data_IF_682472559143
#
_entry.id   IF_682472559143
#
_cell.length_a   1.000
_cell.length_b   1.000
_cell.length_c   1.000
_cell.angle_alpha   90.00
_cell.angle_beta   90.00
_cell.angle_gamma   90.00
#
_symmetry.space_group_name_H-M   'P 1'
#
loop_
_entity.id
_entity.type
_entity.pdbx_description
1 polymer ?
#
# COMPACT_ATOMS: atom_id res chain seq x y z
N UNK A 1 -56.22 37.35 2.42
CA UNK A 1 -55.69 36.47 3.53
C UNK A 1 -55.33 35.46 2.98
N UNK A 2 -56.23 34.47 2.50
CA UNK A 2 -56.23 33.54 1.95
C UNK A 2 -54.85 32.87 0.62
N UNK A 3 -55.03 34.17 -0.53
CA UNK A 3 -53.58 33.98 -1.48
C UNK A 3 -51.96 34.23 -0.77
N UNK A 4 -52.00 35.06 0.76
CA UNK A 4 -51.10 34.99 1.27
C UNK A 4 -50.65 33.67 1.61
N UNK A 5 -51.31 32.94 2.59
CA UNK A 5 -51.44 30.95 3.09
C UNK A 5 -50.96 30.70 1.77
N UNK A 6 -51.38 30.80 0.90
CA UNK A 6 -51.31 29.54 -0.40
C UNK A 6 -49.62 29.92 -0.84
N UNK A 7 -49.33 31.22 -1.28
CA UNK A 7 -47.96 31.72 -1.34
C UNK A 7 -47.01 31.30 -0.25
N UNK A 8 -47.20 31.39 1.07
CA UNK A 8 -46.45 30.95 2.07
C UNK A 8 -46.19 28.78 1.97
N UNK A 9 -47.17 28.50 1.57
CA UNK A 9 -47.23 27.18 1.10
C UNK A 9 -46.40 26.52 0.20
N UNK A 10 -46.58 27.31 -0.81
CA UNK A 10 -45.81 27.03 -1.71
C UNK A 10 -44.33 27.21 -1.66
N UNK A 11 -43.79 28.41 -1.01
CA UNK A 11 -43.26 28.50 -0.80
C UNK A 11 -41.92 27.51 0.18
N UNK A 12 -42.63 27.31 1.05
CA UNK A 12 -42.25 26.21 1.77
C UNK A 12 -42.06 24.56 1.21
N UNK A 13 -42.91 24.41 0.12
CA UNK A 13 -43.22 23.04 -0.34
C UNK A 13 -41.50 23.46 -1.52
N UNK A 14 -41.51 24.59 -1.91
CA UNK A 14 -40.00 24.93 -3.32
C UNK A 14 -38.81 24.66 -2.19
N UNK A 15 -38.85 25.01 -1.02
CA UNK A 15 -37.67 25.25 -0.10
C UNK A 15 -37.40 23.67 0.64
N UNK A 16 -38.03 23.34 0.81
CA UNK A 16 -38.39 22.04 1.33
C UNK A 16 -37.93 20.29 -0.06
N UNK A 17 -37.89 21.27 -0.71
CA UNK A 17 -37.87 19.83 -2.21
C UNK A 17 -35.97 20.37 -3.00
N UNK A 18 -35.77 21.75 -2.68
CA UNK A 18 -34.62 22.18 -2.71
C UNK A 18 -33.92 21.31 -1.14
N UNK A 19 -33.52 21.51 -0.51
CA UNK A 19 -33.00 20.61 0.63
C UNK A 19 -32.78 19.39 0.10
N UNK A 20 -34.03 18.21 -0.30
CA UNK A 20 -34.06 17.18 -0.36
C UNK A 20 -33.36 17.06 -1.11
N UNK A 21 -32.94 17.84 -2.38
CA UNK A 21 -32.39 17.65 -4.01
C UNK A 21 -30.97 18.02 -3.26
N UNK A 22 -30.53 18.57 -2.24
CA UNK A 22 -29.20 18.89 -2.03
C UNK A 22 -28.71 17.61 -1.19
N UNK A 23 -29.81 17.16 -0.19
CA UNK A 23 -29.19 16.26 0.02
C UNK A 23 -29.09 15.03 -0.58
N UNK A 24 -29.84 14.65 -1.63
CA UNK A 24 -29.47 13.80 -2.56
C UNK A 24 -28.98 13.42 -2.94
N UNK A 25 -28.18 15.23 -3.72
CA UNK A 25 -27.04 15.08 -4.57
C UNK A 25 -25.66 15.41 -4.01
N UNK A 26 -25.70 14.85 -2.57
CA UNK A 26 -24.84 14.95 -1.71
C UNK A 26 -23.54 13.63 -2.11
N UNK A 27 -22.72 14.20 -2.76
CA UNK A 27 -21.50 12.95 -3.12
C UNK A 27 -20.88 12.57 -2.06
N UNK A 28 -21.43 11.40 -1.74
CA UNK A 28 -20.40 10.39 -0.72
C UNK A 28 -19.19 9.73 -0.98
N UNK A 29 -18.29 9.84 -0.43
CA UNK A 29 -16.92 9.60 -0.63
C UNK A 29 -16.71 7.90 -0.90
N UNK A 30 -17.51 7.28 -0.39
CA UNK A 30 -17.72 5.75 0.25
C UNK A 30 -17.83 5.13 -1.19
N UNK A 31 -18.85 5.86 -2.29
CA UNK A 31 -19.51 5.41 -3.58
C UNK A 31 -18.25 5.53 -4.67
N UNK A 32 -17.07 6.20 -4.41
CA UNK A 32 -16.26 6.41 -5.49
C UNK A 32 -15.01 5.44 -4.71
N UNK A 33 -14.84 4.50 -3.79
CA UNK A 33 -14.13 3.50 -3.42
C UNK A 33 -13.93 2.62 -4.59
N UNK A 34 -12.83 2.16 -4.83
CA UNK A 34 -12.41 0.97 -5.74
C UNK A 34 -12.74 -0.27 -4.91
N UNK A 35 -13.97 -0.75 -4.96
CA UNK A 35 -14.06 -1.73 -4.15
C UNK A 35 -14.49 -3.41 -4.91
N UNK A 36 -13.75 -4.58 -4.60
CA UNK A 36 -14.08 -5.33 -5.56
C UNK A 36 -15.41 -5.58 -5.99
N UNK A 37 -15.77 -6.04 -6.85
CA UNK A 37 -17.30 -6.29 -7.58
C UNK A 37 -17.89 -7.62 -6.14
N UNK A 38 -19.43 -7.10 -6.40
CA UNK A 38 -20.41 -7.75 -5.15
C UNK A 38 -20.08 -9.69 -5.69
N UNK A 39 -20.14 -10.03 -6.98
CA UNK A 39 -19.99 -11.61 -6.79
C UNK A 39 -19.11 -11.56 -6.77
N UNK A 40 -17.64 -11.40 -6.57
CA UNK A 40 -16.06 -11.87 -6.25
C UNK A 40 -16.03 -11.22 -4.42
N UNK A 41 -16.67 -10.76 -3.86
CA UNK A 41 -16.80 -10.34 -2.59
C UNK A 41 -17.33 -11.59 -2.09
N UNK A 42 -19.22 -11.85 -2.38
CA UNK A 42 -19.62 -12.86 -2.34
C UNK A 42 -19.00 -14.34 -2.51
N UNK A 43 -18.18 -14.39 -3.26
CA UNK A 43 -17.29 -15.93 -3.30
C UNK A 43 -16.24 -15.96 -2.22
N UNK A 44 -15.68 -14.62 -1.68
CA UNK A 44 -14.71 -14.46 -0.75
C UNK A 44 -15.14 -14.65 0.95
N UNK A 45 -16.78 -14.26 0.95
CA UNK A 45 -17.06 -13.75 2.30
C UNK A 45 -18.58 -14.25 2.18
N UNK A 46 -19.21 -15.69 1.88
CA UNK A 46 -20.55 -16.22 2.01
C UNK A 46 -21.13 -15.78 2.59
N UNK A 47 -20.53 -15.81 3.21
CA UNK A 47 -21.73 -14.95 5.32
C UNK A 47 -22.70 -14.33 4.59
N UNK A 48 -21.93 -12.98 4.23
CA UNK A 48 -23.05 -11.98 3.57
C UNK A 48 -23.49 -11.94 2.51
N UNK A 49 -24.06 -12.79 1.70
CA UNK A 49 -25.37 -13.96 0.91
C UNK A 49 -26.59 -13.11 1.21
N UNK A 50 -27.00 -12.89 2.57
CA UNK A 50 -28.56 -12.83 2.92
C UNK A 50 -28.64 -11.33 3.56
N UNK A 51 -27.63 -10.38 3.48
CA UNK A 51 -27.41 -8.92 3.84
C UNK A 51 -28.23 -7.69 3.32
N UNK A 52 -28.87 -7.13 3.67
CA UNK A 52 -29.37 -5.86 3.18
C UNK A 52 -28.34 -5.40 2.17
N UNK A 53 -28.35 -4.16 1.40
CA UNK A 53 -27.52 -3.34 0.44
C UNK A 53 -26.40 -2.81 1.85
N UNK A 54 -27.01 -2.48 2.41
CA UNK A 54 -26.23 -1.10 3.28
C UNK A 54 -25.45 -1.53 4.30
N UNK A 55 -26.04 -3.32 4.95
CA UNK A 55 -25.35 -3.77 5.44
C UNK A 55 -23.94 -4.92 4.79
N UNK A 56 -24.10 -4.90 3.46
CA UNK A 56 -23.16 -5.72 2.60
C UNK A 56 -22.22 -4.47 2.24
N UNK A 57 -22.73 -3.14 2.09
CA UNK A 57 -21.91 -2.32 1.35
C UNK A 57 -20.60 -1.66 2.77
N UNK A 58 -20.96 -1.96 3.65
CA UNK A 58 -20.02 -1.61 5.47
C UNK A 58 -19.22 -2.58 5.45
N UNK A 59 -19.38 -4.13 4.84
CA UNK A 59 -19.11 -5.36 4.79
C UNK A 59 -17.60 -5.54 4.03
N UNK A 60 -18.23 -4.83 2.72
CA UNK A 60 -17.49 -4.65 1.57
C UNK A 60 -16.27 -3.97 1.46
N UNK A 61 -16.85 -2.66 2.34
CA UNK A 61 -15.54 -1.35 2.95
C UNK A 61 -14.60 -1.81 3.54
N UNK A 62 -15.25 -2.91 4.78
CA UNK A 62 -14.20 -3.49 5.83
C UNK A 62 -13.88 -4.26 5.09
N UNK A 63 -13.48 -5.45 4.55
CA UNK A 63 -12.96 -6.01 4.08
C UNK A 63 -11.73 -5.63 2.73
N UNK A 64 -12.16 -4.85 2.34
CA UNK A 64 -11.44 -4.23 1.80
C UNK A 64 -10.29 -3.31 2.45
N UNK A 65 -10.86 -2.61 3.42
CA UNK A 65 -9.70 -1.95 4.04
C UNK A 65 -8.45 -2.96 4.83
N UNK A 66 -9.34 -4.17 5.22
CA UNK A 66 -8.22 -4.78 5.91
C UNK A 66 -7.55 -5.23 4.74
N UNK A 67 -8.16 -5.56 3.57
CA UNK A 67 -6.94 -6.53 2.36
C UNK A 67 -5.76 -5.49 2.12
N UNK A 68 -6.03 -3.70 2.20
CA UNK A 68 -5.02 -3.33 2.10
C UNK A 68 -4.02 -2.72 2.96
N UNK A 69 -5.00 -2.97 4.31
CA UNK A 69 -3.59 -3.01 5.45
C UNK A 69 -2.94 -4.24 5.56
N UNK A 70 -3.21 -5.53 4.68
CA UNK A 70 -2.59 -5.90 4.97
C UNK A 70 -1.42 -6.21 4.03
N UNK A 71 -1.62 -5.56 2.74
CA UNK A 71 -0.80 -5.21 1.84
C UNK A 71 0.13 -4.58 1.95
N UNK A 72 -0.02 -3.31 2.77
CA UNK A 72 0.31 -2.32 3.28
C UNK A 72 1.86 -3.35 4.29
N UNK A 73 1.31 -3.54 5.18
CA UNK A 73 2.52 -4.56 6.11
C UNK A 73 3.39 -5.53 5.33
N UNK A 74 2.83 -6.35 4.55
CA UNK A 74 3.95 -6.80 3.58
C UNK A 74 4.57 -5.86 2.77
N UNK A 75 4.44 -5.50 2.09
CA UNK A 75 4.87 -4.33 1.71
C UNK A 75 6.09 -3.36 2.08
N UNK A 76 5.87 -3.15 3.27
CA UNK A 76 6.81 -2.36 4.44
C UNK A 76 7.26 -3.47 4.99
N UNK A 77 7.04 -4.68 4.88
CA UNK A 77 8.17 -5.82 5.48
C UNK A 77 9.28 -6.37 4.26
N UNK A 78 8.63 -6.49 3.22
CA UNK A 78 9.42 -6.68 2.01
C UNK A 78 10.52 -5.29 1.72
N UNK A 79 10.10 -4.02 1.45
CA UNK A 79 10.63 -2.83 1.65
C UNK A 79 11.95 -3.30 2.53
N UNK A 80 11.72 -3.39 4.15
CA UNK A 80 12.86 -3.00 5.40
C UNK A 80 13.81 -4.84 4.85
N UNK A 81 13.33 -5.62 4.15
CA UNK A 81 13.89 -6.92 4.10
C UNK A 81 15.22 -6.36 2.44
N UNK A 82 14.48 -5.84 2.05
CA UNK A 82 15.66 -5.41 0.50
C UNK A 82 16.55 -4.45 0.89
N UNK A 83 16.02 -3.31 1.83
CA UNK A 83 16.59 -2.74 2.63
C UNK A 83 18.23 -3.09 3.05
N UNK A 84 18.02 -4.01 4.19
CA UNK A 84 18.39 -5.46 4.51
C UNK A 84 19.96 -5.66 3.60
N UNK A 85 18.95 -6.47 2.69
CA UNK A 85 20.08 -7.02 1.46
C UNK A 85 20.93 -6.03 1.03
N UNK A 86 20.54 -5.02 0.36
CA UNK A 86 21.26 -4.08 -0.14
C UNK A 86 22.62 -3.66 0.82
N UNK A 87 22.55 -3.18 2.11
CA UNK A 87 23.45 -3.27 3.40
C UNK A 87 24.39 -4.32 3.57
N UNK A 88 23.76 -5.31 3.55
CA UNK A 88 24.64 -6.56 3.57
C UNK A 88 25.68 -7.10 2.05
N UNK A 89 24.62 -6.53 0.99
CA UNK A 89 26.22 -6.27 -0.37
C UNK A 89 26.89 -5.40 -0.65
N UNK A 90 26.64 -4.38 -0.21
CA UNK A 90 27.48 -3.85 0.30
C UNK A 90 28.69 -3.79 1.30
N UNK A 91 28.57 -4.49 2.29
CA UNK A 91 29.34 -4.46 3.23
C UNK A 91 30.30 -5.72 2.57
N UNK A 92 29.75 -6.72 2.43
CA UNK A 92 30.08 -8.20 1.37
C UNK A 92 31.54 -7.40 0.24
N UNK A 93 31.02 -6.47 -0.20
CA UNK A 93 31.67 -5.84 -1.20
C UNK A 93 32.84 -5.20 -0.92
N UNK A 94 32.27 -4.39 0.60
CA UNK A 94 33.51 -3.71 0.92
C UNK A 94 34.69 -4.54 1.14
N UNK A 95 34.26 -6.29 1.88
CA UNK A 95 35.27 -6.42 2.86
C UNK A 95 35.93 -7.48 1.49
N UNK A 96 35.01 -7.59 0.03
CA UNK A 96 36.30 -8.56 -0.57
C UNK A 96 36.98 -7.50 -0.97
N UNK A 97 36.94 -6.04 -1.39
CA UNK A 97 37.83 -5.21 -2.15
C UNK A 97 38.64 -4.97 -0.31
N UNK A 98 38.55 -4.87 0.50
CA UNK A 98 39.96 -5.23 1.21
C UNK A 98 40.88 -6.50 1.40
N UNK A 99 40.05 -7.46 1.25
CA UNK A 99 41.10 -8.88 0.88
C UNK A 99 41.36 -9.13 -0.20
N UNK A 100 41.18 -7.91 -1.21
CA UNK A 100 41.94 -7.67 -2.85
C UNK A 100 43.03 -7.23 -2.39
N UNK A 101 43.58 -6.28 -1.67
CA UNK A 101 44.24 -5.11 -1.37
C UNK A 101 45.65 -5.81 -0.21
N UNK A 102 45.10 -6.87 0.38
CA UNK A 102 45.60 -7.47 1.83
C UNK A 102 45.93 -8.78 0.86
N UNK A 103 45.84 -9.55 -0.05
CA UNK A 103 46.22 -10.30 -1.06
C UNK A 103 47.19 -9.55 -1.80
N UNK A 104 47.43 -8.53 -2.74
CA UNK A 104 47.97 -7.56 -3.00
C UNK A 104 49.46 -7.35 -2.50
N UNK A 105 49.34 -6.47 -1.04
CA UNK A 105 50.28 -6.50 -0.27
C UNK A 105 50.77 -8.16 0.39
N UNK A 106 50.12 -9.38 0.56
CA UNK A 106 50.68 -10.54 0.73
C UNK A 106 51.71 -11.30 -0.55
N UNK A 107 51.29 -10.72 -1.50
CA UNK A 107 52.04 -11.08 -3.03
C UNK A 107 53.13 -10.40 -2.94
N UNK A 108 52.99 -8.85 -2.88
CA UNK A 108 54.18 -8.15 -2.91
C UNK A 108 55.53 -8.20 -1.81
N UNK A 109 54.82 -8.60 -0.34
CA UNK A 109 55.65 -9.09 0.86
C UNK A 109 56.68 -10.59 0.73
N UNK A 110 56.05 -11.27 -0.32
CA UNK A 110 56.48 -12.94 -0.97
C UNK A 110 57.53 -12.77 -1.98
N UNK A 111 57.04 -11.96 -3.09
CA UNK A 111 58.08 -11.42 -3.65
C UNK A 111 59.23 -11.75 -3.77
N UNK A 112 60.06 -11.04 -2.68
CA UNK A 112 61.51 -11.41 -2.47
C UNK A 112 62.13 -12.47 -2.30
N UNK A 113 61.10 -13.55 -1.12
CA UNK A 113 61.39 -15.02 -0.73
C UNK A 113 61.45 -15.65 -2.46
N UNK A 114 60.08 -15.55 -3.24
CA UNK A 114 60.66 -16.11 -4.63
C UNK A 114 61.36 -16.20 -5.45
N UNK A 115 62.10 -14.51 -5.04
CA UNK A 115 63.47 -14.14 -6.42
C UNK A 115 64.63 -15.08 -5.87
N UNK A 116 64.48 -15.32 -4.10
CA UNK A 116 66.15 -15.89 -3.65
C UNK A 116 66.06 -17.08 -4.26
N UNK A 117 64.91 -17.83 -4.26
CA UNK A 117 64.83 -19.26 -4.80
C UNK A 117 64.65 -19.36 -6.10
N UNK A 118 64.38 -18.14 -6.67
CA UNK A 118 64.21 -18.66 -8.23
C UNK A 118 65.63 -18.32 -8.82
N UNK A 119 67.17 -17.84 -7.98
CA UNK A 119 68.19 -17.85 -8.43
C UNK A 119 69.38 -18.82 -8.24
N UNK A 120 68.79 -19.57 -7.39
CA UNK A 120 69.52 -21.16 -7.07
C UNK A 120 69.26 -22.12 -8.16
N UNK A 121 68.75 -21.67 -8.86
CA UNK A 121 68.64 -22.96 -10.34
C UNK A 121 69.27 -21.96 -11.38
#
# INVERSE_FOLDING_TARGET
MLHLQLQNLYYEQRHLRGEIAACEAYDHKYQQLPLIPVEDFLQQCPEHQTDDEHELMIARINHEHAERQALEETRQGLLKEKQGLIAENKKRKDDLANIDKDLEKFIEAATPIIKTFEKEY
#
